data_IF_279680699144
#
_entry.id   IF_279680699144
#
_cell.length_a   1.000
_cell.length_b   1.000
_cell.length_c   1.000
_cell.angle_alpha   90.00
_cell.angle_beta   90.00
_cell.angle_gamma   90.00
#
_symmetry.space_group_name_H-M   'P 1'
#
loop_
_entity.id
_entity.type
_entity.pdbx_description
1 polymer ?
#
# COMPACT_ATOMS: atom_id res chain seq x y z
N UNK A 1 36.84 1.11 12.79
CA UNK A 1 35.43 1.35 12.08
C UNK A 1 34.81 0.63 12.06
N UNK A 2 33.47 0.36 12.70
CA UNK A 2 32.32 -0.53 12.86
C UNK A 2 31.77 -0.28 11.32
N UNK A 3 31.29 -0.80 10.33
CA UNK A 3 30.56 -0.39 9.25
C UNK A 3 29.61 -0.25 9.73
N UNK A 4 29.18 0.75 8.78
CA UNK A 4 27.44 1.54 9.61
C UNK A 4 26.86 0.52 8.72
N UNK A 5 25.97 -0.14 9.19
CA UNK A 5 24.47 -0.95 8.48
C UNK A 5 23.78 -0.03 7.90
N UNK A 6 23.55 -0.48 6.50
CA UNK A 6 22.55 0.23 5.36
C UNK A 6 20.94 0.15 6.20
N UNK A 7 20.33 1.42 5.97
CA UNK A 7 18.93 1.30 6.57
C UNK A 7 18.09 1.26 5.50
N UNK A 8 17.08 0.61 5.79
CA UNK A 8 15.77 0.49 4.90
C UNK A 8 14.67 0.55 5.58
N UNK A 9 13.53 1.34 5.16
CA UNK A 9 12.92 1.93 5.56
C UNK A 9 11.46 1.53 4.43
N UNK A 10 10.45 0.75 5.23
CA UNK A 10 9.33 0.97 4.37
C UNK A 10 7.92 1.56 5.16
N UNK A 11 7.54 2.48 4.60
CA UNK A 11 6.41 3.17 4.75
C UNK A 11 4.68 2.59 4.35
N UNK A 12 4.19 2.31 5.19
CA UNK A 12 2.78 1.81 4.74
C UNK A 12 2.03 2.66 5.51
N UNK A 13 0.53 2.92 5.03
CA UNK A 13 -0.31 3.79 5.13
C UNK A 13 -0.72 3.74 7.08
N UNK A 14 -0.41 3.05 7.65
CA UNK A 14 -0.12 3.39 9.08
C UNK A 14 0.66 4.55 9.44
N UNK A 15 1.28 4.94 8.60
CA UNK A 15 2.33 5.83 9.30
C UNK A 15 1.76 7.16 8.76
N UNK A 16 0.77 7.75 7.62
CA UNK A 16 -0.02 8.87 7.43
C UNK A 16 -1.32 8.72 8.31
N UNK A 17 -1.65 7.49 8.84
CA UNK A 17 -2.30 7.32 10.28
C UNK A 17 -1.99 7.75 11.42
N UNK A 18 -1.26 7.75 11.61
CA UNK A 18 -0.29 8.02 12.73
C UNK A 18 0.28 9.34 12.84
N UNK A 19 0.44 10.22 11.63
CA UNK A 19 0.24 11.58 11.40
C UNK A 19 -0.99 12.22 11.45
N UNK A 20 -2.31 11.15 11.40
CA UNK A 20 -3.36 12.43 11.57
C UNK A 20 -3.95 12.07 10.45
N UNK A 21 -3.38 11.87 9.34
CA UNK A 21 -4.06 12.18 7.73
C UNK A 21 -4.63 10.64 7.51
N UNK A 22 -6.28 11.66 7.31
CA UNK A 22 -7.18 10.59 6.97
C UNK A 22 -7.01 9.45 5.67
N UNK A 23 -6.29 8.73 5.53
CA UNK A 23 -5.92 8.17 4.33
C UNK A 23 -6.16 6.84 4.26
N UNK A 24 -7.17 6.32 5.10
CA UNK A 24 -7.68 4.82 4.62
C UNK A 24 -8.80 5.21 4.01
N UNK A 25 -8.75 3.10 2.91
CA UNK A 25 -9.90 3.47 2.16
C UNK A 25 -11.47 3.97 2.81
N UNK A 26 -11.49 3.48 4.16
CA UNK A 26 -12.73 3.57 4.65
C UNK A 26 -12.98 5.14 4.97
N UNK A 27 -11.87 6.05 5.57
CA UNK A 27 -12.38 7.08 5.24
C UNK A 27 -12.57 7.92 4.25
N UNK A 28 -11.87 7.46 2.62
CA UNK A 28 -12.57 7.71 1.75
C UNK A 28 -13.61 7.71 0.84
N UNK A 29 -14.28 6.48 1.60
CA UNK A 29 -15.77 5.63 1.09
C UNK A 29 -16.76 6.68 1.74
N UNK A 30 -16.46 7.02 3.11
CA UNK A 30 -17.63 7.95 4.23
C UNK A 30 -17.32 9.24 3.81
N UNK A 31 -16.18 9.98 2.89
CA UNK A 31 -16.32 11.21 1.74
C UNK A 31 -16.81 11.24 0.94
N UNK A 32 -17.14 9.91 0.03
CA UNK A 32 -17.87 9.84 -1.23
C UNK A 32 -19.29 9.75 -0.87
N UNK A 33 -19.60 8.87 -0.10
CA UNK A 33 -20.94 9.00 0.96
C UNK A 33 -21.50 10.23 1.03
N UNK A 34 -21.03 10.82 1.93
CA UNK A 34 -21.20 12.41 2.10
C UNK A 34 -20.93 13.65 1.11
N UNK A 35 -20.08 13.44 -0.34
CA UNK A 35 -19.87 14.17 -1.10
C UNK A 35 -21.43 14.24 -2.49
N UNK A 36 -21.42 12.58 -2.15
CA UNK A 36 -22.65 12.39 -3.34
C UNK A 36 -24.14 12.24 -2.36
N UNK A 37 -23.99 12.11 -1.51
CA UNK A 37 -25.33 12.03 -0.54
C UNK A 37 -25.82 10.78 -0.83
N UNK A 38 -25.06 9.65 -0.59
CA UNK A 38 -25.41 8.27 -0.94
C UNK A 38 -25.33 7.57 0.87
N UNK A 39 -26.52 7.03 0.77
CA UNK A 39 -27.38 6.59 1.92
C UNK A 39 -27.50 5.30 2.09
N UNK A 40 -27.41 4.59 0.70
CA UNK A 40 -27.99 2.83 1.16
C UNK A 40 -26.42 2.38 0.92
N UNK A 41 -25.88 0.88 1.08
CA UNK A 41 -25.22 -0.06 0.57
C UNK A 41 -24.99 -0.01 -1.30
N UNK A 42 -26.63 0.13 -1.61
CA UNK A 42 -27.01 -0.04 -3.54
C UNK A 42 -26.50 1.20 -4.14
N UNK A 43 -26.34 2.60 -3.36
CA UNK A 43 -26.03 3.45 -4.11
C UNK A 43 -24.57 3.61 -4.17
N UNK A 44 -23.73 3.29 -2.71
CA UNK A 44 -22.52 3.27 -2.79
C UNK A 44 -22.16 2.15 -4.16
N UNK A 45 -22.53 0.95 -3.75
CA UNK A 45 -21.63 0.33 -5.05
C UNK A 45 -22.28 0.52 -6.55
N UNK A 46 -23.47 1.06 -6.60
CA UNK A 46 -24.03 1.94 -7.77
C UNK A 46 -22.69 2.81 -8.27
N UNK A 47 -22.39 3.54 -7.58
CA UNK A 47 -21.50 4.71 -7.75
C UNK A 47 -19.82 4.38 -7.89
N UNK A 48 -19.79 2.82 -7.75
CA UNK A 48 -18.64 2.25 -7.79
C UNK A 48 -18.55 0.56 -7.17
N UNK A 49 -18.25 -0.28 -8.31
CA UNK A 49 -18.61 -1.57 -8.17
C UNK A 49 -17.87 -2.51 -7.31
N UNK A 50 -16.65 -1.72 -6.86
CA UNK A 50 -15.13 -2.13 -5.83
C UNK A 50 -15.57 -1.85 -4.67
N UNK A 51 -16.91 -0.41 -4.38
CA UNK A 51 -16.75 -0.28 -2.84
C UNK A 51 -18.21 -1.49 -2.38
N UNK A 52 -17.31 -2.46 -1.55
CA UNK A 52 -17.84 -3.29 -1.26
C UNK A 52 -17.69 -3.82 0.34
N UNK A 53 -18.47 -3.47 1.27
CA UNK A 53 -18.51 -4.14 2.78
C UNK A 53 -18.55 -6.01 3.16
N UNK A 54 -17.37 -5.94 3.80
CA UNK A 54 -17.34 -7.28 4.40
C UNK A 54 -17.17 -7.63 5.88
N UNK A 55 -18.14 -8.24 6.55
CA UNK A 55 -17.94 -8.82 8.06
C UNK A 55 -15.85 -9.18 8.26
N UNK A 56 -15.30 -8.67 9.02
CA UNK A 56 -13.85 -8.81 9.53
C UNK A 56 -14.24 -9.07 11.18
N UNK A 57 -14.37 -10.72 11.09
CA UNK A 57 -14.78 -11.02 12.58
C UNK A 57 -16.26 -10.39 12.79
N UNK A 58 -16.33 -9.39 13.63
CA UNK A 58 -17.70 -9.02 14.10
C UNK A 58 -18.21 -7.53 13.87
N UNK A 59 -17.20 -7.13 12.94
CA UNK A 59 -17.50 -5.36 12.32
C UNK A 59 -17.06 -5.47 11.09
N UNK A 60 -18.69 -4.56 10.32
CA UNK A 60 -18.50 -3.91 9.42
C UNK A 60 -17.67 -3.41 7.99
N UNK A 61 -16.40 -3.90 7.78
CA UNK A 61 -15.57 -3.00 7.34
C UNK A 61 -15.76 -2.81 5.50
N UNK A 62 -15.54 -1.71 5.22
CA UNK A 62 -14.49 -1.39 3.72
C UNK A 62 -13.88 -2.26 3.30
N UNK A 63 -14.43 -3.34 2.63
CA UNK A 63 -13.32 -3.97 1.72
C UNK A 63 -12.15 -3.30 0.89
N UNK A 64 -10.52 -3.64 0.83
CA UNK A 64 -9.57 -3.58 0.19
C UNK A 64 -10.10 -3.36 -1.36
N UNK A 65 -9.68 -2.54 -1.93
CA UNK A 65 -10.09 -2.25 -3.60
C UNK A 65 -9.54 -3.20 -4.49
N UNK A 66 -8.06 -3.53 -4.10
CA UNK A 66 -7.35 -4.57 -4.64
C UNK A 66 -7.90 -6.19 -4.17
N UNK A 67 -8.06 -6.34 -3.15
CA UNK A 67 -9.08 -7.83 -3.30
C UNK A 67 -9.96 -7.83 -3.59
N UNK A 68 -11.26 -7.01 -3.90
CA UNK A 68 -12.15 -6.92 -4.46
C UNK A 68 -12.09 -6.54 -5.93
N UNK A 69 -11.50 -5.96 -6.79
CA UNK A 69 -10.78 -6.32 -7.83
C UNK A 69 -10.37 -7.76 -8.38
N UNK A 70 -9.52 -8.41 -7.33
CA UNK A 70 -9.00 -9.42 -7.84
C UNK A 70 -10.19 -10.49 -7.47
N UNK A 71 -11.03 -10.85 -6.49
CA UNK A 71 -12.24 -11.75 -6.55
C UNK A 71 -12.77 -11.25 -8.05
N UNK A 72 -13.27 -9.75 -8.32
CA UNK A 72 -14.23 -9.82 -9.65
C UNK A 72 -13.75 -10.28 -10.66
N UNK A 73 -12.40 -10.53 -10.80
CA UNK A 73 -11.61 -10.30 -12.17
C UNK A 73 -11.75 -11.64 -12.47
N UNK A 74 -10.95 -12.76 -11.17
CA UNK A 74 -11.25 -14.12 -11.10
C UNK A 74 -12.55 -14.74 -11.21
N UNK A 75 -13.40 -14.32 -11.09
CA UNK A 75 -15.07 -14.62 -10.90
C UNK A 75 -15.65 -14.41 -12.44
N UNK A 76 -15.01 -13.27 -13.78
CA UNK A 76 -15.52 -13.51 -14.76
C UNK A 76 -14.93 -14.74 -15.46
N UNK A 77 -13.63 -15.26 -15.30
CA UNK A 77 -12.97 -16.24 -16.01
C UNK A 77 -13.85 -17.81 -15.18
N UNK A 78 -14.64 -17.48 -14.26
CA UNK A 78 -15.41 -19.07 -14.12
C UNK A 78 -16.58 -19.28 -14.74
N UNK A 79 -17.10 -18.22 -15.53
CA UNK A 79 -18.10 -18.26 -16.03
C UNK A 79 -17.62 -19.05 -17.80
N UNK A 80 -16.93 -20.12 -18.13
CA UNK A 80 -16.69 -20.62 -18.83
C UNK A 80 -17.45 -21.83 -18.51
N UNK A 81 -18.80 -21.41 -19.08
CA UNK A 81 -19.81 -22.66 -19.28
C UNK A 81 -20.39 -22.34 -20.56
N UNK A 82 -20.93 -23.69 -21.22
CA UNK A 82 -21.66 -23.81 -22.53
C UNK A 82 -22.53 -22.18 -22.90
N UNK A 83 -23.15 -21.65 -21.89
CA UNK A 83 -24.22 -20.81 -22.22
C UNK A 83 -23.64 -19.62 -21.62
N UNK A 84 -22.12 -19.03 -21.71
CA UNK A 84 -21.83 -18.02 -21.45
C UNK A 84 -21.06 -17.55 -22.21
N UNK A 85 -21.73 -15.92 -22.36
CA UNK A 85 -21.12 -15.23 -24.49
C UNK A 85 -20.08 -14.32 -23.57
N UNK A 86 -19.17 -15.04 -24.45
CA UNK A 86 -17.83 -14.43 -24.21
C UNK A 86 -17.60 -13.16 -23.95
N UNK A 87 -18.62 -12.42 -25.02
CA UNK A 87 -18.30 -10.89 -24.77
C UNK A 87 -18.89 -10.05 -23.87
N UNK A 88 -19.99 -10.70 -22.89
CA UNK A 88 -20.47 -10.32 -21.72
C UNK A 88 -19.51 -10.31 -20.77
N UNK A 89 -18.93 -11.47 -20.79
CA UNK A 89 -17.60 -11.40 -19.75
C UNK A 89 -16.57 -10.35 -20.08
N UNK A 90 -15.99 -10.11 -21.57
CA UNK A 90 -15.15 -8.97 -22.03
C UNK A 90 -15.77 -7.48 -21.48
N UNK A 91 -17.27 -7.16 -21.81
CA UNK A 91 -18.17 -6.05 -21.28
C UNK A 91 -17.63 -5.76 -19.87
N UNK A 92 -18.16 -6.41 -18.96
CA UNK A 92 -17.85 -6.61 -17.50
C UNK A 92 -16.12 -6.52 -17.43
N UNK A 93 -15.29 -6.65 -17.60
CA UNK A 93 -13.98 -6.75 -17.55
C UNK A 93 -13.83 -5.12 -18.00
N UNK A 94 -14.06 -4.75 -18.83
CA UNK A 94 -14.22 -3.60 -19.38
C UNK A 94 -14.82 -2.62 -18.55
N UNK A 95 -15.77 -2.94 -17.99
CA UNK A 95 -16.16 -1.93 -17.03
C UNK A 95 -15.71 -1.88 -15.64
N UNK A 96 -15.45 -3.00 -14.96
CA UNK A 96 -14.08 -3.23 -14.06
C UNK A 96 -12.77 -2.55 -14.17
N UNK A 97 -12.39 -2.35 -15.68
CA UNK A 97 -11.33 -1.92 -15.57
C UNK A 97 -12.13 0.11 -15.49
N UNK A 98 -12.70 0.86 -16.18
CA UNK A 98 -13.03 2.10 -15.63
C UNK A 98 -13.59 2.26 -14.05
N UNK A 99 -13.80 1.12 -13.40
CA UNK A 99 -14.48 1.31 -11.97
C UNK A 99 -12.82 1.88 -11.53
N UNK A 100 -12.14 1.16 -11.71
CA UNK A 100 -10.72 1.70 -10.73
C UNK A 100 -10.24 2.88 -11.40
N UNK A 101 -10.21 2.77 -12.57
CA UNK A 101 -9.76 4.29 -12.89
C UNK A 101 -10.59 5.30 -12.43
N UNK A 102 -11.75 5.30 -12.32
CA UNK A 102 -12.38 6.47 -11.77
C UNK A 102 -12.30 6.30 -10.50
N UNK A 103 -11.93 5.21 -9.49
CA UNK A 103 -11.62 4.75 -8.37
C UNK A 103 -10.40 5.72 -8.15
N UNK A 104 -9.36 5.46 -8.89
CA UNK A 104 -8.22 6.24 -8.93
C UNK A 104 -8.13 7.51 -8.87
N UNK A 105 -8.97 8.11 -9.26
CA UNK A 105 -9.23 9.86 -9.50
C UNK A 105 -10.00 9.97 -8.72
N UNK A 106 -11.30 9.49 -7.77
CA UNK A 106 -11.49 10.41 -7.08
C UNK A 106 -10.79 10.78 -5.69
N UNK A 107 -10.03 9.00 -5.34
CA UNK A 107 -9.16 8.75 -4.27
C UNK A 107 -7.80 10.11 -4.40
N UNK A 108 -7.64 10.17 -5.67
CA UNK A 108 -6.30 11.20 -5.98
C UNK A 108 -7.02 12.85 -5.17
N UNK A 109 -8.02 12.63 -5.78
CA UNK A 109 -8.46 14.35 -5.28
C UNK A 109 -9.05 14.74 -3.39
N UNK A 110 -9.44 12.91 -3.24
CA UNK A 110 -9.71 13.18 -2.22
C UNK A 110 -8.48 13.09 -1.37
N UNK A 111 -7.41 12.57 -1.40
CA UNK A 111 -6.19 12.05 -0.49
C UNK A 111 -5.33 13.47 -0.30
N UNK A 112 -5.75 14.11 -1.98
CA UNK A 112 -4.85 15.84 -2.13
C UNK A 112 -5.26 16.69 -1.11
N UNK A 113 -7.22 17.11 -0.93
CA UNK A 113 -7.48 17.83 -0.17
C UNK A 113 -7.08 17.20 1.26
N UNK A 114 -7.09 16.27 2.00
CA UNK A 114 -6.26 15.67 2.88
C UNK A 114 -4.58 16.01 3.51
N UNK A 115 -4.24 15.77 2.49
CA UNK A 115 -2.77 16.52 2.64
C UNK A 115 -2.79 18.10 2.77
N UNK A 116 -2.97 18.61 2.21
CA UNK A 116 -3.25 20.00 2.36
C UNK A 116 -3.64 20.11 3.25
N UNK A 117 -4.78 19.86 4.12
CA UNK A 117 -5.72 20.33 4.89
C UNK A 117 -4.26 20.08 6.67
N UNK A 118 -3.84 19.10 6.51
CA UNK A 118 -3.23 18.00 7.14
C UNK A 118 -1.83 18.94 7.19
N UNK A 119 -1.08 19.20 5.80
CA UNK A 119 0.28 20.50 6.10
C UNK A 119 -0.14 21.76 6.75
N UNK A 120 -1.37 22.23 6.22
CA UNK A 120 -1.88 23.98 7.35
C UNK A 120 -1.89 23.29 8.89
N UNK A 121 -2.00 22.50 9.50
CA UNK A 121 -1.89 22.22 10.84
C UNK A 121 -0.48 21.89 11.29
N UNK A 122 0.11 21.48 10.14
CA UNK A 122 1.68 21.03 10.48
C UNK A 122 2.92 22.04 10.99
N UNK A 123 2.46 23.35 10.70
CA UNK A 123 3.51 24.53 10.53
C UNK A 123 4.41 24.48 11.77
N UNK A 124 3.63 23.81 13.20
CA UNK A 124 4.31 24.03 14.19
C UNK A 124 5.14 22.84 14.71
N UNK A 125 4.98 21.68 14.17
CA UNK A 125 4.79 20.45 14.53
C UNK A 125 6.86 20.09 13.64
N UNK A 126 7.02 19.06 14.52
CA UNK A 126 8.68 18.45 14.29
C UNK A 126 8.45 16.73 14.35
N UNK A 127 9.16 15.88 12.91
CA UNK A 127 9.54 15.02 13.75
C UNK A 127 10.17 14.55 15.15
N UNK A 128 9.93 13.68 15.83
CA UNK A 128 10.93 13.31 16.97
C UNK A 128 12.11 12.56 16.91
N UNK A 129 13.39 12.59 17.91
CA UNK A 129 14.61 12.39 17.59
C UNK A 129 14.76 11.02 17.01
N UNK A 130 13.72 10.13 17.35
CA UNK A 130 13.78 8.57 17.31
C UNK A 130 13.54 8.54 15.97
N UNK A 131 12.93 9.07 14.89
CA UNK A 131 12.22 9.03 13.92
C UNK A 131 13.44 9.82 12.97
N UNK A 132 14.07 10.49 13.37
CA UNK A 132 14.82 11.31 12.38
C UNK A 132 16.03 10.28 12.28
N UNK A 133 16.83 9.91 13.92
CA UNK A 133 17.25 8.75 13.47
C UNK A 133 17.18 7.47 12.99
N UNK A 134 16.12 7.13 12.85
CA UNK A 134 15.77 5.91 11.94
C UNK A 134 15.66 6.29 10.32
N UNK A 135 15.46 7.33 9.49
CA UNK A 135 15.36 7.54 8.75
C UNK A 135 16.63 8.40 7.95
N UNK A 136 17.44 8.64 8.83
CA UNK A 136 19.05 9.30 8.82
C UNK A 136 19.85 8.39 7.98
N UNK A 137 20.26 8.45 6.53
CA UNK A 137 21.00 8.05 5.67
C UNK A 137 20.30 6.58 5.28
N UNK A 138 18.94 6.51 5.38
CA UNK A 138 17.98 4.93 4.98
C UNK A 138 18.07 5.45 3.98
N UNK A 139 17.49 4.19 3.23
CA UNK A 139 16.83 3.90 1.86
C UNK A 139 15.26 4.09 2.19
N UNK A 140 14.53 4.87 1.60
CA UNK A 140 12.75 4.96 2.29
C UNK A 140 12.30 4.20 0.51
N UNK A 141 11.38 3.36 1.28
CA UNK A 141 10.39 2.68 0.36
C UNK A 141 9.18 3.02 0.90
N UNK A 142 8.48 3.70 0.17
CA UNK A 142 7.20 4.15 0.45
C UNK A 142 6.07 3.22 -0.60
N UNK A 143 5.36 2.77 0.06
CA UNK A 143 4.11 2.41 -0.19
C UNK A 143 2.72 3.55 0.04
N UNK A 144 2.85 4.67 0.87
CA UNK A 144 1.68 5.35 0.77
C UNK A 144 1.98 6.46 -0.74
N UNK A 145 0.88 6.57 -0.84
CA UNK A 145 0.75 7.84 -2.28
C UNK A 145 1.20 9.64 -1.68
N UNK A 146 1.15 9.79 -0.64
CA UNK A 146 1.28 10.69 0.45
C UNK A 146 3.00 10.93 0.15
N UNK A 147 3.87 12.11 0.22
CA UNK A 147 4.88 12.21 0.27
C UNK A 147 5.52 12.79 1.78
N UNK A 148 4.31 11.99 2.71
CA UNK A 148 4.82 12.63 4.38
C UNK A 148 5.79 12.63 4.89
N UNK A 149 6.43 11.96 4.64
CA UNK A 149 8.14 11.58 5.49
C UNK A 149 8.91 12.35 4.52
N UNK A 150 8.54 13.50 3.10
CA UNK A 150 9.65 13.79 3.26
C UNK A 150 8.88 15.47 3.58
N UNK A 151 7.84 15.90 3.52
CA UNK A 151 6.93 17.11 4.26
C UNK A 151 7.73 17.24 5.78
N UNK A 152 7.97 16.33 6.49
CA UNK A 152 8.67 16.28 7.57
C UNK A 152 10.14 16.39 7.66
N UNK A 153 10.63 16.06 6.83
CA UNK A 153 12.57 16.19 6.24
C UNK A 153 12.88 15.31 6.94
N UNK A 154 11.96 14.06 6.96
CA UNK A 154 12.66 12.73 7.63
C UNK A 154 13.23 12.25 6.20
N UNK A 155 13.45 12.62 4.88
CA UNK A 155 14.03 11.25 3.99
C UNK A 155 14.64 12.02 2.82
N UNK A 156 15.80 11.91 2.51
CA UNK A 156 16.69 12.98 1.06
C UNK A 156 15.65 11.60 0.16
N UNK A 157 15.24 12.96 -0.92
CA UNK A 157 14.99 12.58 -1.95
C UNK A 157 15.58 11.79 -3.01
N UNK A 158 17.17 11.33 -2.78
CA UNK A 158 18.03 10.33 -3.55
C UNK A 158 17.93 9.02 -3.51
N UNK A 159 17.01 8.59 -2.10
CA UNK A 159 16.85 7.71 -1.90
C UNK A 159 15.24 6.96 -1.18
N UNK A 160 14.38 7.98 -2.28
CA UNK A 160 13.29 7.63 -1.37
C UNK A 160 12.50 6.96 -3.35
N UNK A 161 11.59 5.88 -2.85
CA UNK A 161 11.10 5.42 -4.02
C UNK A 161 9.73 4.94 -3.69
N UNK A 162 8.66 5.69 -4.67
CA UNK A 162 7.68 5.27 -4.52
C UNK A 162 7.26 3.57 -5.17
N UNK A 163 6.31 3.26 -4.06
CA UNK A 163 5.81 1.43 -4.30
C UNK A 163 4.87 1.55 -5.70
N UNK A 164 3.46 2.68 -5.24
CA UNK A 164 2.17 2.60 -6.13
C UNK A 164 2.32 3.84 -6.73
N UNK A 165 2.99 4.17 -7.30
CA UNK A 165 2.62 5.70 -7.63
C UNK A 165 2.83 7.07 -6.33
N UNK A 166 2.67 8.33 -6.36
CA UNK A 166 2.80 9.71 -5.79
C UNK A 166 1.58 10.26 -5.85
N UNK A 167 0.90 11.24 -5.20
CA UNK A 167 -0.14 12.05 -5.69
C UNK A 167 0.50 13.67 -6.54
N UNK A 168 2.11 13.35 -6.01
CA UNK A 168 2.68 14.65 -6.53
C UNK A 168 2.56 14.18 -8.08
N UNK A 169 3.11 13.10 -8.75
CA UNK A 169 3.59 12.64 -9.88
C UNK A 169 2.27 12.10 -10.97
N UNK A 170 0.78 12.50 -10.18
CA UNK A 170 -0.99 11.85 -10.44
C UNK A 170 -0.28 10.65 -10.68
N UNK A 171 -0.15 9.70 -10.46
CA UNK A 171 0.17 7.86 -11.06
C UNK A 171 0.06 7.26 -10.35
N UNK A 172 -0.84 7.72 -9.38
CA UNK A 172 -1.27 6.42 -8.20
C UNK A 172 -1.95 5.12 -9.08
N UNK A 173 -1.38 3.97 -8.13
CA UNK A 173 -1.96 2.57 -8.78
C UNK A 173 -2.23 1.44 -7.79
N UNK A 174 -4.08 1.90 -8.00
CA UNK A 174 -4.27 0.76 -7.39
C UNK A 174 -4.50 -0.61 -8.61
N UNK A 175 -4.19 -2.06 -8.00
CA UNK A 175 -3.89 -2.96 -8.51
C UNK A 175 -4.28 -4.04 -7.79
N UNK A 176 -4.89 -5.04 -8.72
CA UNK A 176 -4.68 -6.67 -7.85
C UNK A 176 -3.26 -7.30 -8.22
N UNK A 177 -2.61 -8.33 -7.13
CA UNK A 177 -1.39 -8.71 -7.61
C UNK A 177 -1.96 -10.34 -8.06
N UNK A 178 -2.21 -10.64 -9.30
CA UNK A 178 -2.45 -11.42 -10.18
C UNK A 178 -1.64 -12.54 -10.61
N UNK A 179 -0.20 -11.67 -10.82
CA UNK A 179 1.45 -12.53 -11.25
C UNK A 179 1.42 -13.15 -9.92
N UNK A 180 1.61 -14.50 -10.44
CA UNK A 180 2.09 -16.00 -9.12
C UNK A 180 1.05 -16.36 -8.94
N UNK A 181 -0.20 -15.88 -8.69
CA UNK A 181 -1.71 -16.76 -8.57
C UNK A 181 -1.92 -17.44 -9.15
N UNK A 182 -2.16 -19.05 -8.72
CA UNK A 182 -2.57 -20.06 -9.74
C UNK A 182 -3.11 -20.11 -10.80
N UNK A 183 -4.42 -19.34 -10.01
CA UNK A 183 -5.97 -19.03 -11.05
C UNK A 183 -5.37 -18.37 -11.90
N UNK A 184 -4.14 -17.40 -12.26
CA UNK A 184 -3.45 -16.88 -13.06
C UNK A 184 -3.55 -17.77 -14.91
N UNK A 185 -3.40 -18.84 -14.29
CA UNK A 185 -3.01 -19.74 -16.03
C UNK A 185 -4.21 -19.50 -16.29
N UNK A 186 -5.40 -19.92 -15.96
CA UNK A 186 -7.04 -20.09 -16.25
C UNK A 186 -7.78 -19.06 -16.79
N UNK A 187 -7.08 -17.55 -17.01
CA UNK A 187 -7.71 -16.37 -17.32
C UNK A 187 -7.88 -16.69 -18.56
N UNK A 188 -9.07 -16.57 -19.12
CA UNK A 188 -9.54 -16.19 -20.52
C UNK A 188 -9.80 -15.05 -21.20
N UNK A 189 -10.72 -14.05 -20.43
CA UNK A 189 -11.55 -12.86 -20.90
C UNK A 189 -10.17 -11.92 -20.88
N UNK A 190 -10.12 -11.41 -22.27
CA UNK A 190 -9.42 -10.43 -22.39
C UNK A 190 -9.06 -8.97 -21.63
N UNK A 191 -7.77 -8.47 -21.65
CA UNK A 191 -7.88 -7.15 -20.52
C UNK A 191 -7.80 -7.89 -19.22
N UNK A 192 -7.88 -8.59 -18.83
CA UNK A 192 -8.07 -9.31 -16.94
C UNK A 192 -6.28 -8.87 -16.33
N UNK A 193 -5.38 -8.58 -16.79
CA UNK A 193 -4.50 -8.17 -16.43
C UNK A 193 -4.19 -6.92 -16.68
N UNK A 194 -4.95 -5.96 -17.29
CA UNK A 194 -4.66 -4.63 -17.25
C UNK A 194 -4.59 -4.02 -15.73
N UNK A 195 -5.04 -4.61 -14.92
CA UNK A 195 -5.06 -3.61 -13.49
C UNK A 195 -4.09 -4.75 -12.69
N UNK A 196 -3.22 -5.25 -13.05
CA UNK A 196 -2.15 -5.91 -12.21
C UNK A 196 -1.26 -4.95 -12.07
N UNK A 197 -1.09 -4.87 -10.83
CA UNK A 197 0.08 -3.67 -10.01
C UNK A 197 1.62 -3.66 -10.91
N UNK A 198 1.47 -5.13 -11.33
CA UNK A 198 3.52 -5.05 -12.05
C UNK A 198 2.93 -4.81 -13.26
N UNK A 199 1.82 -4.97 -14.51
CA UNK A 199 1.33 -4.80 -15.48
C UNK A 199 1.82 -3.03 -15.24
N UNK A 200 0.84 -2.45 -14.44
CA UNK A 200 0.89 -1.18 -14.40
C UNK A 200 2.00 -0.86 -14.28
N UNK A 201 3.09 -1.06 -13.33
CA UNK A 201 3.79 -0.03 -12.97
C UNK A 201 5.21 -0.66 -14.17
N UNK A 202 4.86 -1.36 -14.94
CA UNK A 202 5.86 -1.58 -16.23
C UNK A 202 5.58 -0.72 -17.04
N UNK A 203 4.33 -0.22 -16.95
CA UNK A 203 3.54 0.71 -18.15
C UNK A 203 4.12 2.18 -17.92
N UNK A 204 4.31 2.55 -16.70
CA UNK A 204 4.83 3.56 -16.10
C UNK A 204 6.13 3.89 -16.03
N UNK A 205 7.00 4.75 -16.88
CA UNK A 205 8.14 4.66 -17.50
C UNK A 205 8.55 4.92 -16.13
N UNK A 206 8.57 6.30 -15.04
CA UNK A 206 9.11 6.33 -14.29
C UNK A 206 8.83 5.64 -12.68
N UNK A 207 7.93 4.84 -12.54
CA UNK A 207 8.00 3.57 -11.47
C UNK A 207 8.42 2.80 -12.13
N UNK A 208 8.43 2.06 -13.10
CA UNK A 208 9.49 1.29 -13.90
C UNK A 208 11.25 1.40 -13.48
N UNK A 209 11.71 2.71 -13.67
CA UNK A 209 12.87 3.14 -13.57
C UNK A 209 12.99 3.43 -12.07
N UNK A 210 11.84 3.59 -10.97
CA UNK A 210 11.93 3.35 -9.70
C UNK A 210 12.54 2.80 -9.16
N UNK A 211 11.86 1.64 -9.69
CA UNK A 211 11.68 0.45 -9.14
C UNK A 211 13.06 -0.89 -9.21
N UNK A 212 13.64 -0.05 -10.95
CA UNK A 212 15.03 -1.09 -11.00
C UNK A 212 15.76 -0.27 -10.73
N UNK A 213 16.19 1.10 -9.89
CA UNK A 213 16.84 1.57 -9.55
C UNK A 213 17.00 0.63 -7.77
N UNK A 214 15.74 0.93 -6.60
CA UNK A 214 15.34 0.06 -5.78
C UNK A 214 16.16 -0.94 -6.01
N UNK A 215 15.66 -1.99 -7.02
CA UNK A 215 15.75 -3.66 -6.76
C UNK A 215 17.81 -3.81 -6.94
N UNK A 216 18.17 -2.88 -7.69
CA UNK A 216 19.46 -2.38 -7.90
C UNK A 216 20.42 -2.15 -6.62
N UNK A 217 20.03 -1.07 -6.16
CA UNK A 217 20.42 -1.03 -4.61
C UNK A 217 20.23 -2.07 -3.66
N UNK A 218 19.29 -3.19 -3.71
CA UNK A 218 18.52 -4.02 -3.11
C UNK A 218 19.77 -5.07 -3.17
N UNK A 219 20.05 -5.32 -4.36
CA UNK A 219 20.83 -6.78 -4.75
C UNK A 219 22.50 -6.35 -4.32
N UNK A 220 22.86 -4.76 -4.03
CA UNK A 220 24.18 -4.59 -3.94
C UNK A 220 24.49 -4.45 -2.40
N UNK A 221 23.25 -4.09 -1.57
CA UNK A 221 23.48 -4.43 -0.37
C UNK A 221 24.10 -5.41 0.51
N UNK A 222 24.96 -5.55 1.27
CA UNK A 222 25.58 -6.79 1.73
C UNK A 222 24.79 -7.24 2.93
N UNK A 223 24.68 -6.50 4.09
CA UNK A 223 23.94 -5.97 5.34
C UNK A 223 23.40 -5.15 5.53
N UNK A 224 21.74 -5.40 5.89
CA UNK A 224 20.73 -4.08 6.47
C UNK A 224 20.42 -4.23 7.22
N UNK A 225 19.73 -3.27 7.89
CA UNK A 225 18.21 -3.31 8.70
C UNK A 225 16.89 -3.34 8.35
N UNK A 226 15.93 -3.76 8.37
CA UNK A 226 14.97 -3.06 7.97
C UNK A 226 13.68 -2.59 8.65
N UNK A 227 13.36 -1.42 8.69
CA UNK A 227 11.98 -0.75 9.60
C UNK A 227 11.15 -0.56 8.60
N UNK A 228 9.78 -1.18 9.41
CA UNK A 228 8.33 -1.39 8.98
C UNK A 228 7.73 -0.48 9.82
N UNK A 229 7.41 0.84 9.33
CA UNK A 229 6.76 1.60 9.80
C UNK A 229 4.96 1.70 9.09
N UNK A 230 3.68 1.46 9.71
CA UNK A 230 2.35 1.44 9.38
C UNK A 230 2.02 0.45 8.41
N UNK A 231 3.38 -1.01 7.97
CA UNK A 231 2.57 -1.30 6.52
C UNK A 231 1.71 -2.80 7.52
N UNK A 232 1.05 -3.19 6.50
CA UNK A 232 -0.41 -4.18 6.81
C UNK A 232 0.78 -6.02 6.38
N UNK A 233 1.67 -5.97 5.80
CA UNK A 233 2.09 -7.04 5.56
C UNK A 233 1.46 -8.21 5.13
N UNK A 234 0.15 -8.24 3.92
CA UNK A 234 -0.45 -9.13 3.83
C UNK A 234 -0.77 -8.80 2.01
N UNK A 235 -1.37 -9.27 1.01
CA UNK A 235 -1.43 -9.60 -0.06
C UNK A 235 -0.14 -9.26 -0.75
N UNK A 236 -0.64 -8.67 -1.93
CA UNK A 236 0.86 -8.49 -3.17
C UNK A 236 2.09 -7.82 -2.29
N UNK A 237 1.88 -6.91 -1.73
CA UNK A 237 2.77 -6.06 -1.08
C UNK A 237 3.65 -6.85 -0.49
N UNK A 238 3.06 -7.88 0.22
CA UNK A 238 4.25 -9.09 0.98
C UNK A 238 5.22 -9.57 0.02
N UNK A 239 4.81 -10.42 -1.18
CA UNK A 239 5.34 -10.75 -2.38
C UNK A 239 7.03 -9.31 -2.70
N UNK A 240 6.22 -7.93 -2.42
CA UNK A 240 7.49 -7.59 -3.03
C UNK A 240 8.44 -7.23 -1.75
N UNK A 241 8.10 -7.58 -0.73
CA UNK A 241 8.90 -6.84 0.36
C UNK A 241 9.75 -8.60 0.97
N UNK A 242 9.38 -9.04 0.36
CA UNK A 242 10.16 -10.76 0.41
C UNK A 242 11.83 -10.61 0.36
N UNK A 243 12.25 -10.03 -0.78
CA UNK A 243 13.70 -9.73 -0.80
C UNK A 243 14.65 -9.21 0.55
N UNK A 244 13.36 -8.17 0.99
CA UNK A 244 13.95 -7.31 1.88
C UNK A 244 13.90 -7.94 2.67
N UNK A 245 12.78 -9.34 3.15
CA UNK A 245 12.70 -9.41 4.37
C UNK A 245 13.99 -10.60 4.57
N UNK A 246 14.27 -11.30 3.55
CA UNK A 246 15.04 -12.62 3.61
C UNK A 246 16.33 -11.81 3.67
N UNK A 247 16.25 -11.17 3.23
CA UNK A 247 18.22 -10.69 3.11
C UNK A 247 18.42 -9.71 4.27
N UNK A 248 17.21 -9.16 5.37
CA UNK A 248 17.54 -8.10 6.51
C UNK A 248 18.57 -9.15 7.46
N UNK A 249 19.10 -8.51 7.40
CA UNK A 249 20.05 -8.94 9.57
C UNK A 249 19.39 -8.35 10.27
N UNK A 250 18.09 -7.32 10.49
CA UNK A 250 17.26 -7.47 11.64
C UNK A 250 15.84 -6.77 10.96
N UNK A 251 15.25 -7.27 11.77
CA UNK A 251 13.58 -6.42 11.07
C UNK A 251 12.59 -6.17 12.17
N UNK A 252 12.94 -5.01 12.33
CA UNK A 252 11.85 -3.85 13.06
C UNK A 252 10.42 -3.59 12.90
N UNK A 253 9.47 -4.42 13.33
CA UNK A 253 8.18 -3.85 13.18
C UNK A 253 7.29 -3.18 13.77
N UNK A 254 7.31 -2.11 13.27
CA UNK A 254 6.22 -1.58 14.03
C UNK A 254 5.25 -1.68 14.49
N UNK A 255 3.87 -1.72 15.47
CA UNK A 255 2.48 -2.28 15.57
C UNK A 255 1.88 -1.25 16.33
N UNK A 256 0.73 -1.05 15.84
CA UNK A 256 -0.02 -0.50 16.95
C UNK A 256 -1.24 -1.53 17.17
N UNK A 257 -1.25 -1.41 18.95
CA UNK A 257 -2.12 -2.03 19.98
C UNK A 257 -1.41 -4.08 19.27
N UNK A 258 -2.55 -4.65 18.64
CA UNK A 258 -2.64 -6.03 18.87
C UNK A 258 -2.30 -6.34 16.99
N UNK A 259 -1.70 -5.22 16.37
CA UNK A 259 -1.73 -5.57 14.89
C UNK A 259 -0.86 -6.45 14.41
N UNK A 260 0.09 -6.39 15.36
CA UNK A 260 1.81 -7.34 15.01
C UNK A 260 0.94 -9.11 15.21
N UNK A 261 -0.23 -9.54 15.83
CA UNK A 261 -0.98 -10.95 15.73
C UNK A 261 -0.83 -11.24 14.78
N UNK A 262 -1.57 -10.63 13.87
CA UNK A 262 -2.05 -11.17 12.46
C UNK A 262 -1.00 -10.59 11.32
N UNK A 263 -0.12 -9.68 11.76
CA UNK A 263 1.53 -9.56 10.61
C UNK A 263 2.20 -10.88 11.34
N UNK A 264 2.40 -11.37 12.26
CA UNK A 264 3.37 -12.55 12.72
C UNK A 264 2.57 -13.79 12.10
N UNK A 265 1.31 -13.93 12.09
CA UNK A 265 0.55 -14.79 11.53
C UNK A 265 0.94 -15.14 10.18
N UNK A 266 0.94 -14.09 9.05
CA UNK A 266 1.17 -14.60 8.16
C UNK A 266 2.64 -14.26 7.57
N UNK A 267 3.51 -13.78 8.35
CA UNK A 267 5.14 -14.46 8.31
C UNK A 267 5.44 -15.51 8.71
N UNK A 268 4.85 -16.11 9.69
CA UNK A 268 4.86 -17.86 10.13
C UNK A 268 4.50 -18.55 9.15
N UNK A 269 2.82 -18.48 8.67
CA UNK A 269 2.91 -19.14 7.34
C UNK A 269 3.45 -19.29 6.49
N UNK A 270 4.36 -18.01 5.92
CA UNK A 270 5.33 -18.04 4.83
C UNK A 270 6.82 -18.13 4.80
N UNK A 271 7.55 -18.55 6.34
CA UNK A 271 8.80 -18.08 6.74
C UNK A 271 9.00 -19.49 7.41
N UNK A 272 10.52 -19.26 7.41
CA UNK A 272 11.15 -20.39 8.50
C UNK A 272 11.24 -19.93 9.59
N UNK A 273 11.85 -20.27 10.75
CA UNK A 273 12.21 -19.71 12.22
C UNK A 273 13.43 -19.05 11.95
N UNK A 274 14.32 -18.99 11.28
CA UNK A 274 15.32 -18.17 11.50
C UNK A 274 15.10 -16.80 10.81
N UNK A 275 14.36 -16.36 9.60
CA UNK A 275 13.57 -15.31 9.57
C UNK A 275 12.78 -14.87 10.42
N UNK A 276 11.93 -15.52 11.11
CA UNK A 276 11.18 -15.24 12.01
C UNK A 276 12.01 -14.51 13.53
N UNK A 277 12.82 -14.98 13.64
CA UNK A 277 14.12 -14.95 14.72
C UNK A 277 15.00 -13.58 14.68
N UNK A 278 14.83 -12.83 13.45
CA UNK A 278 15.17 -11.62 12.88
C UNK A 278 14.54 -10.60 13.26
N UNK A 279 12.69 -10.70 13.98
CA UNK A 279 12.01 -9.69 13.73
C UNK A 279 11.69 -9.41 14.93
N UNK A 280 11.68 -8.04 15.34
CA UNK A 280 11.65 -7.28 16.62
C UNK A 280 10.54 -6.48 16.69
N UNK A 281 9.72 -6.51 17.85
CA UNK A 281 8.31 -6.15 17.68
C UNK A 281 8.90 -4.28 18.24
N UNK A 282 8.34 -3.06 17.64
CA UNK A 282 8.54 -2.33 18.60
C UNK A 282 7.19 -1.34 18.50
N UNK A 283 6.72 -0.72 19.20
CA UNK A 283 5.85 0.49 19.98
C UNK A 283 5.43 0.88 18.40
N UNK A 284 4.63 1.71 18.21
CA UNK A 284 4.43 2.34 16.86
C UNK A 284 3.97 3.58 17.86
N UNK A 285 5.21 4.37 18.34
CA UNK A 285 4.81 5.44 19.28
C UNK A 285 4.26 7.14 17.94
N UNK A 286 3.88 8.26 18.91
CA UNK A 286 4.20 9.28 18.17
C UNK A 286 4.85 9.93 17.16
N UNK A 287 4.70 10.28 15.77
CA UNK A 287 6.00 10.39 14.77
C UNK A 287 6.47 12.08 14.89
N UNK A 288 5.13 12.95 15.66
CA UNK A 288 5.75 14.38 15.61
C UNK A 288 5.54 14.48 16.90
N UNK A 289 5.98 15.68 17.44
CA UNK A 289 5.87 16.35 18.78
C UNK A 289 6.12 18.18 18.63
N UNK A 290 5.12 18.62 19.83
CA UNK A 290 5.13 19.82 19.61
C UNK A 290 7.04 20.68 20.10
N UNK A 291 7.01 20.99 19.29
CA UNK A 291 8.47 22.39 19.10
C UNK A 291 8.42 22.82 20.63
N UNK A 292 7.76 22.70 21.75
CA UNK A 292 8.30 22.99 23.47
C UNK A 292 8.72 22.07 23.85
N UNK A 293 9.78 21.45 23.58
CA UNK A 293 10.45 20.59 24.26
C UNK A 293 10.43 18.94 24.65
N UNK A 294 11.70 18.76 23.96
CA UNK A 294 11.84 17.39 23.94
C UNK A 294 13.57 17.74 23.91
#
# INVERSE_FOLDING_TARGET
MTEEVQKYVVVGNGFDLNLGIKSSYGDFVEYIKSKFSLHTPEEVYEFNSLFVQSFEGYELNWSDFESELEKRTFELQTWKSSDTDPMNAYIQMSELNVAIKKLEQEFYTYLSEQLIEWQGKYQELCATHEYKKIFDGSVVINFNYTDSPKVLGLADVNYYYNVHGSLKNKNIIFGGGFVGHEKSRTVWVPESFKNDKLVRVKQNAYLAEERAKLIDNINHSKKFDLYILGHSLVGTDLLFLEKLLVGARRIYLYYHKVDYLFKLEELIKKYDRDMIEKIILVPFTKIISDKEGD
#
